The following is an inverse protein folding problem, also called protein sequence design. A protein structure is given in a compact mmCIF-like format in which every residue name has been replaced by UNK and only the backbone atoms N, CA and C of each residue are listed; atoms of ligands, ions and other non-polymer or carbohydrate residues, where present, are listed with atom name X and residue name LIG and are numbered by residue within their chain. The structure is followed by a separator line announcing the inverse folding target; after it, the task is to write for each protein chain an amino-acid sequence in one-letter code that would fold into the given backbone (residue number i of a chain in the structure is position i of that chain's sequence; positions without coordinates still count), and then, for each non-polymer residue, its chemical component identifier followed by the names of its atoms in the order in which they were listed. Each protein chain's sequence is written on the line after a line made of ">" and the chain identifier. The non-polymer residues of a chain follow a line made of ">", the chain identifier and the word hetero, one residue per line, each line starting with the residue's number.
data_IF_237653838194
#
_entry.id   IF_237653838194
#
_cell.length_a   1.000
_cell.length_b   1.000
_cell.length_c   1.000
_cell.angle_alpha   90.00
_cell.angle_beta   90.00
_cell.angle_gamma   90.00
#
_symmetry.space_group_name_H-M   'P 1'
#
loop_
_entity.id
_entity.type
_entity.pdbx_description
1 polymer ?
#
# COMPACT_ATOMS: atom_id res chain seq x y z
N UNK A 1 -12.69 -5.69 4.78
CA UNK A 1 -12.96 -6.52 6.23
C UNK A 1 -12.55 -7.93 5.65
N UNK A 2 -13.19 -7.76 4.31
CA UNK A 2 -13.40 -9.75 3.55
C UNK A 2 -11.93 -9.63 3.71
N UNK A 3 -10.27 -8.93 3.08
CA UNK A 3 -9.44 -9.18 2.32
C UNK A 3 -8.28 -9.17 3.66
N UNK A 4 -8.59 -9.39 5.19
CA UNK A 4 -7.49 -9.51 6.14
C UNK A 4 -7.75 -10.68 6.31
N UNK A 5 -8.49 -11.70 6.78
CA UNK A 5 -8.81 -12.86 6.81
C UNK A 5 -8.43 -13.95 5.57
N UNK A 6 -8.60 -13.53 4.06
CA UNK A 6 -8.37 -14.24 3.01
C UNK A 6 -6.91 -14.27 3.06
N UNK A 7 -6.11 -13.44 3.51
CA UNK A 7 -4.37 -13.15 3.28
C UNK A 7 -3.94 -13.69 4.34
N UNK A 8 -4.64 -13.91 5.68
CA UNK A 8 -4.55 -14.55 6.65
C UNK A 8 -4.40 -16.08 6.38
N UNK A 9 -5.35 -16.57 5.81
CA UNK A 9 -5.55 -18.04 5.15
C UNK A 9 -4.18 -18.43 4.05
N UNK A 10 -4.09 -17.61 2.94
CA UNK A 10 -3.16 -17.66 1.67
C UNK A 10 -1.96 -17.31 2.19
N UNK A 11 -1.69 -16.18 2.62
CA UNK A 11 -0.19 -15.85 3.39
C UNK A 11 0.23 -16.19 4.28
N UNK A 12 -0.23 -16.56 5.00
CA UNK A 12 0.51 -17.45 6.55
C UNK A 12 -0.17 -18.62 6.34
N UNK A 13 -0.46 -19.42 5.40
CA UNK A 13 -0.42 -20.57 5.01
C UNK A 13 0.20 -21.05 4.28
N UNK A 14 1.49 -20.57 3.73
CA UNK A 14 2.21 -20.89 2.75
C UNK A 14 2.28 -20.40 1.45
N UNK A 15 1.61 -20.36 1.08
CA UNK A 15 1.53 -19.68 -0.55
C UNK A 15 1.47 -18.46 -0.74
N UNK A 16 2.51 -17.76 0.04
CA UNK A 16 3.05 -16.22 -0.37
C UNK A 16 3.24 -16.29 -1.46
N UNK A 17 4.01 -17.43 -2.66
CA UNK A 17 4.68 -17.66 -3.82
C UNK A 17 2.98 -17.46 -5.13
N UNK A 18 2.04 -17.98 -5.03
CA UNK A 18 0.93 -17.73 -5.40
C UNK A 18 1.02 -16.71 -6.31
N UNK A 19 0.92 -16.60 -7.71
CA UNK A 19 0.85 -15.42 -8.37
C UNK A 19 -0.67 -14.56 -8.11
N UNK A 20 -1.59 -15.15 -7.89
CA UNK A 20 -2.81 -14.59 -7.36
C UNK A 20 -2.69 -13.77 -5.64
N UNK A 21 -1.91 -14.50 -5.12
CA UNK A 21 -1.71 -14.15 -3.62
C UNK A 21 -0.92 -13.21 -3.47
N UNK A 22 -0.24 -13.20 -4.11
CA UNK A 22 0.90 -11.61 -4.99
C UNK A 22 -0.01 -10.41 -4.99
N UNK A 23 -0.88 -10.84 -5.74
CA UNK A 23 -1.81 -9.66 -6.18
C UNK A 23 -2.92 -9.46 -5.37
N UNK A 24 -3.17 -9.70 -4.23
CA UNK A 24 -3.58 -9.32 -3.16
C UNK A 24 -3.41 -7.74 -2.97
N UNK A 25 -4.16 -7.16 -2.69
CA UNK A 25 -4.37 -5.61 -2.27
C UNK A 25 -4.32 -5.65 -1.08
N UNK A 26 -3.66 -4.87 -0.05
CA UNK A 26 -3.10 -4.13 1.02
C UNK A 26 -4.62 -3.85 1.41
N UNK A 27 -4.97 -4.15 2.95
CA UNK A 27 -5.68 -2.85 4.08
C UNK A 27 -5.46 -1.56 3.79
N UNK A 28 -6.25 -0.92 3.16
CA UNK A 28 -5.82 0.35 2.69
C UNK A 28 -6.47 1.24 4.00
N UNK A 29 -6.20 0.78 5.29
CA UNK A 29 -6.74 1.50 6.41
C UNK A 29 -5.98 2.71 6.68
N UNK A 30 -6.42 3.80 7.66
CA UNK A 30 -5.63 5.06 8.53
C UNK A 30 -4.58 4.58 8.68
N UNK A 31 -4.27 3.40 9.45
CA UNK A 31 -2.68 3.19 10.13
C UNK A 31 -1.37 3.19 9.07
N UNK A 32 -1.81 2.17 7.53
CA UNK A 32 -1.26 1.99 6.95
C UNK A 32 -0.74 3.35 5.74
N UNK A 33 -2.07 3.98 5.68
CA UNK A 33 -1.83 5.58 5.28
C UNK A 33 -0.94 6.21 5.81
N UNK A 34 -1.15 6.56 7.46
CA UNK A 34 -0.04 6.88 8.54
C UNK A 34 0.98 6.33 8.17
N UNK A 35 1.41 5.19 8.15
CA UNK A 35 2.57 4.29 7.89
C UNK A 35 3.55 4.97 6.61
N UNK A 36 2.88 4.52 5.35
CA UNK A 36 3.19 5.21 4.09
C UNK A 36 3.47 6.99 4.31
N UNK A 37 2.78 7.66 4.85
CA UNK A 37 3.26 8.92 4.79
C UNK A 37 4.58 9.18 6.05
N UNK A 38 4.74 8.41 6.74
CA UNK A 38 5.56 8.41 8.01
C UNK A 38 7.41 8.20 7.28
N UNK A 39 7.35 6.74 6.09
CA UNK A 39 7.70 6.78 5.50
C UNK A 39 8.37 7.25 4.56
N UNK A 40 7.05 7.98 3.89
CA UNK A 40 7.42 9.06 3.05
C UNK A 40 8.68 10.47 3.00
N UNK A 41 8.04 10.97 4.39
CA UNK A 41 9.27 11.76 5.21
C UNK A 41 10.53 11.07 5.20
N UNK A 42 10.23 9.99 6.25
CA UNK A 42 12.06 9.77 5.96
C UNK A 42 13.01 9.13 4.90
N UNK A 43 12.25 9.07 3.74
CA UNK A 43 13.12 8.84 2.61
C UNK A 43 13.17 10.01 1.91
N UNK A 44 13.02 11.17 2.27
CA UNK A 44 12.64 12.65 1.43
C UNK A 44 13.80 13.27 0.74
N UNK A 45 14.36 13.30 0.13
CA UNK A 45 15.73 13.25 -1.06
C UNK A 45 16.32 12.42 -1.60
N UNK A 46 15.89 11.01 -1.36
CA UNK A 46 16.51 10.13 -1.49
C UNK A 46 15.73 9.53 -3.63
N UNK A 47 16.47 10.08 -4.30
CA UNK A 47 16.05 9.48 -5.42
C UNK A 47 15.18 8.45 -6.03
N UNK A 48 15.94 7.47 -5.21
CA UNK A 48 14.77 6.00 -5.65
C UNK A 48 13.76 5.78 -5.15
N UNK A 49 13.08 7.03 -3.90
CA UNK A 49 11.64 7.19 -3.82
C UNK A 49 10.95 8.24 -4.13
N UNK A 50 11.56 9.09 -5.03
CA UNK A 50 10.84 10.24 -5.96
C UNK A 50 9.62 9.99 -6.38
N UNK A 51 9.80 8.93 -7.27
CA UNK A 51 8.42 8.74 -7.93
C UNK A 51 6.90 8.06 -6.86
N UNK A 52 7.87 6.87 -6.08
CA UNK A 52 6.76 6.67 -4.86
C UNK A 52 5.95 8.17 -4.45
N UNK A 53 6.96 8.90 -3.82
CA UNK A 53 6.58 10.13 -2.53
C UNK A 53 5.49 10.62 -3.50
N UNK A 54 6.10 11.21 -5.40
CA UNK A 54 4.77 11.94 -6.07
C UNK A 54 3.92 11.37 -5.78
N UNK A 55 3.61 10.09 -6.42
CA UNK A 55 2.22 9.43 -6.37
C UNK A 55 1.50 9.45 -5.19
N UNK A 56 2.31 9.09 -4.31
CA UNK A 56 1.83 9.20 -2.81
C UNK A 56 1.20 10.55 -2.06
N UNK A 57 1.22 11.80 -2.92
CA UNK A 57 1.11 12.72 -2.81
C UNK A 57 -0.14 13.15 -3.54
N UNK A 58 0.05 13.30 -4.91
CA UNK A 58 -1.18 13.16 -5.43
C UNK A 58 -2.23 12.11 -4.75
N UNK A 59 -2.21 10.62 -4.66
CA UNK A 59 -2.87 9.90 -3.89
C UNK A 59 -3.83 11.06 -2.87
N UNK A 60 -3.07 11.42 -1.58
CA UNK A 60 -3.45 12.18 -0.49
C UNK A 60 -4.14 13.54 -0.74
N UNK A 61 -3.73 14.10 -1.74
CA UNK A 61 -4.88 15.42 -2.20
C UNK A 61 -6.36 15.06 -2.70
N UNK A 62 -6.30 13.38 -3.19
CA UNK A 62 -7.50 12.92 -3.39
C UNK A 62 -8.80 12.60 -2.34
N UNK A 63 -8.16 12.46 -1.11
CA UNK A 63 -8.39 12.09 0.27
C UNK A 63 -7.48 11.05 1.10
N UNK A 64 -7.90 11.43 2.09
CA UNK A 64 -7.05 10.88 3.35
C UNK A 64 -7.27 9.63 4.21
N UNK A 65 -8.45 9.44 4.09
CA UNK A 65 -9.33 7.76 4.57
C UNK A 65 -9.55 7.52 3.65
N UNK A 66 -9.88 5.92 3.97
CA UNK A 66 -10.28 4.72 3.09
C UNK A 66 -12.53 4.87 3.35
N UNK A 67 -12.82 5.46 4.05
CA UNK A 67 -13.85 5.69 4.63
C UNK A 67 -14.61 6.24 3.11
N UNK A 68 -14.26 7.63 2.75
CA UNK A 68 -14.60 7.94 1.75
C UNK A 68 -13.48 8.07 0.31
N UNK A 69 -13.03 7.15 -0.12
CA UNK A 69 -12.47 7.20 -1.36
C UNK A 69 -13.44 6.48 -2.28
N UNK A 70 -13.17 7.45 -3.56
CA UNK A 70 -13.84 7.53 -4.63
C UNK A 70 -12.77 6.09 -5.24
N UNK A 71 -13.48 5.40 -6.37
CA UNK A 71 -12.42 4.46 -7.07
C UNK A 71 -11.30 5.54 -7.91
N UNK A 72 -11.07 6.47 -7.92
CA UNK A 72 -10.05 6.82 -8.55
C UNK A 72 -8.84 7.53 -7.52
N UNK A 73 -9.42 7.88 -6.54
CA UNK A 73 -8.79 8.19 -5.35
C UNK A 73 -8.00 6.64 -4.73
N UNK A 74 -8.77 5.56 -4.55
CA UNK A 74 -7.86 3.83 -4.56
C UNK A 74 -7.26 3.60 -5.54
N UNK A 75 -7.15 3.91 -6.64
CA UNK A 75 -6.45 4.20 -7.91
C UNK A 75 -5.10 4.75 -7.71
N UNK A 76 -5.13 5.98 -7.50
CA UNK A 76 -3.94 6.50 -7.27
C UNK A 76 -3.36 6.14 -5.83
N UNK A 77 -3.75 5.58 -4.76
CA UNK A 77 -2.69 5.10 -3.47
C UNK A 77 -2.19 3.77 -4.21
N UNK A 78 -3.26 2.88 -5.52
CA UNK A 78 -2.08 1.34 -5.40
C UNK A 78 -0.94 1.93 -6.26
N UNK A 79 -1.05 2.80 -7.51
CA UNK A 79 0.26 3.50 -7.77
C UNK A 79 0.81 3.72 -7.56
N UNK A 80 0.77 4.50 -6.26
CA UNK A 80 2.27 5.09 -5.11
C UNK A 80 2.50 3.54 -4.30
N UNK A 81 1.79 2.64 -4.19
CA UNK A 81 1.98 0.78 -3.60
C UNK A 81 3.35 0.53 -4.44
N UNK A 82 2.62 0.36 -5.60
CA UNK A 82 2.91 -0.38 -6.90
C UNK A 82 4.61 0.34 -7.32
N UNK A 83 4.67 1.49 -7.58
CA UNK A 83 5.85 2.49 -7.63
C UNK A 83 6.80 1.92 -6.13
N UNK A 84 6.61 1.83 -4.92
CA UNK A 84 7.60 1.54 -3.89
C UNK A 84 7.93 0.23 -3.92
N UNK A 85 6.88 -0.78 -4.35
CA UNK A 85 6.97 -1.93 -4.17
C UNK A 85 7.77 -3.00 -5.50
N UNK A 86 7.51 -2.59 -6.74
CA UNK A 86 8.24 -2.76 -7.62
C UNK A 86 8.14 -4.11 -7.91
N UNK A 87 9.09 -5.03 -8.04
CA UNK A 87 8.88 -6.69 -7.69
C UNK A 87 8.38 -7.58 -6.54
N UNK A 88 8.15 -6.57 -5.40
CA UNK A 88 7.44 -7.37 -4.20
C UNK A 88 6.21 -7.58 -4.37
N UNK A 89 5.36 -8.19 -3.66
CA UNK A 89 4.26 -8.43 -3.99
C UNK A 89 3.25 -7.38 -3.04
N UNK A 90 1.67 -6.77 -3.63
CA UNK A 90 1.49 -5.78 -2.99
C UNK A 90 1.41 -5.73 -1.72
N UNK A 91 0.71 -6.81 -0.85
CA UNK A 91 0.79 -6.75 0.18
C UNK A 91 2.08 -6.62 1.28
N UNK A 92 3.21 -6.68 0.80
CA UNK A 92 4.16 -6.53 1.55
C UNK A 92 4.63 -5.21 1.65
N UNK A 93 3.82 -4.42 1.08
CA UNK A 93 3.57 -2.48 2.13
C UNK A 93 3.09 -2.57 3.46
N UNK A 94 2.48 -3.66 3.82
CA UNK A 94 2.29 -3.46 5.07
C UNK A 94 3.29 -3.68 6.43
N UNK A 95 4.25 -4.03 5.82
CA UNK A 95 5.56 -3.56 6.50
C UNK A 95 6.01 -2.16 6.67
N UNK A 96 5.04 -0.91 6.69
CA UNK A 96 4.75 -0.32 6.80
C UNK A 96 3.56 0.15 8.28
N UNK A 97 2.89 -0.66 8.42
CA UNK A 97 1.60 -0.54 9.10
C UNK A 97 2.08 -0.26 10.92
N UNK A 98 2.16 1.00 10.92
CA UNK A 98 2.06 1.63 12.37
C UNK A 98 0.80 1.19 13.19
N UNK A 99 0.75 0.41 14.22
CA UNK A 99 0.09 0.75 15.42
C UNK A 99 -0.27 1.90 16.00
#
# INVERSE_FOLDING_TARGET
>A
MVNVYLKSKLVCGGYHNDERVQRLHPPMDRKLLRGLSAFSNKVAGQDGYAEFRKNLLDAQALGDSWVIFSQSTYEAYIKAVKSLQQDKPLWAVEEHWSP
#
